data_IF_459921959440
#
_entry.id   IF_459921959440
#
_cell.length_a   1.000
_cell.length_b   1.000
_cell.length_c   1.000
_cell.angle_alpha   90.00
_cell.angle_beta   90.00
_cell.angle_gamma   90.00
#
_symmetry.space_group_name_H-M   'P 1'
#
loop_
_entity.id
_entity.type
_entity.pdbx_description
1 polymer ?
#
# COMPACT_ATOMS: atom_id res chain seq x y z
N UNK A 1 10.74 -12.72 2.11
CA UNK A 1 10.73 -11.59 1.27
C UNK A 1 9.98 -10.75 1.16
N UNK A 2 10.16 -9.07 1.08
CA UNK A 2 9.35 -8.21 1.57
C UNK A 2 8.65 -7.76 -0.24
N UNK A 3 7.40 -7.37 -0.15
CA UNK A 3 6.58 -7.54 -1.66
C UNK A 3 7.22 -6.26 -2.29
N UNK A 4 7.01 -6.47 -3.29
CA UNK A 4 7.74 -4.70 -4.35
C UNK A 4 6.34 -4.69 -4.93
N UNK A 5 5.34 -5.26 -5.39
CA UNK A 5 4.06 -5.01 -5.81
C UNK A 5 2.93 -5.06 -4.84
N UNK A 6 2.08 -4.99 -5.35
CA UNK A 6 0.07 -4.57 -4.92
C UNK A 6 -0.06 -6.15 -5.19
N UNK A 7 0.38 -6.79 -6.00
CA UNK A 7 -0.23 -8.12 -6.30
C UNK A 7 1.08 -9.60 -5.29
N UNK A 8 2.03 -9.09 -4.93
CA UNK A 8 2.73 -9.94 -3.75
C UNK A 8 2.31 -9.53 -2.42
N UNK A 9 1.74 -8.65 -2.19
CA UNK A 9 1.13 -8.48 -0.96
C UNK A 9 0.11 -9.62 -0.66
N UNK A 10 0.25 -10.09 0.76
CA UNK A 10 -0.30 -11.15 1.50
C UNK A 10 -1.12 -10.74 2.36
N UNK A 11 -2.54 -11.52 2.54
CA UNK A 11 -3.38 -11.02 3.75
C UNK A 11 -3.85 -9.57 3.60
N UNK A 12 -3.77 -8.84 2.55
CA UNK A 12 -5.26 -7.33 2.36
C UNK A 12 -5.54 -6.86 0.88
N UNK A 13 -5.82 -8.31 0.72
CA UNK A 13 -7.43 -8.61 -0.05
C UNK A 13 -8.48 -7.63 -0.70
N UNK A 14 -8.97 -7.44 0.88
CA UNK A 14 -10.14 -7.12 1.21
C UNK A 14 -9.75 -5.25 1.24
N UNK A 15 -8.77 -4.92 0.87
CA UNK A 15 -8.38 -3.29 0.72
C UNK A 15 -8.07 -2.83 -0.34
N UNK A 16 -7.21 -3.71 -0.82
CA UNK A 16 -6.39 -4.26 -1.56
C UNK A 16 -6.33 -4.71 -2.79
N UNK A 17 -7.30 -6.08 -2.98
CA UNK A 17 -7.74 -6.76 -3.53
C UNK A 17 -8.02 -6.02 -5.17
N UNK A 18 -8.41 -6.88 -6.70
CA UNK A 18 -8.48 -6.34 -7.28
C UNK A 18 -9.94 -6.00 -7.41
N UNK A 19 -10.31 -4.90 -8.11
CA UNK A 19 -11.44 -3.75 -8.13
C UNK A 19 -11.47 -2.91 -7.02
N UNK A 20 -10.97 -3.27 -5.49
CA UNK A 20 -11.13 -2.28 -4.60
C UNK A 20 -11.11 -1.06 -5.06
N UNK A 21 -11.58 -0.20 -3.73
CA UNK A 21 -11.18 0.89 -3.92
C UNK A 21 -9.84 1.58 -3.83
N UNK A 22 -9.19 1.39 -3.17
CA UNK A 22 -7.80 1.93 -2.48
C UNK A 22 -6.95 1.26 -3.60
N UNK A 23 -7.35 0.09 -4.13
CA UNK A 23 -6.14 -0.25 -5.19
C UNK A 23 -6.40 0.51 -6.46
N UNK A 24 -7.52 0.89 -6.65
CA UNK A 24 -7.61 1.59 -8.11
C UNK A 24 -7.09 3.05 -8.01
N UNK A 25 -7.34 3.34 -6.48
CA UNK A 25 -7.18 5.17 -6.31
C UNK A 25 -5.20 5.03 -6.72
N UNK A 26 -4.76 4.09 -5.88
CA UNK A 26 -3.44 3.58 -6.25
C UNK A 26 -2.82 3.53 -7.30
N UNK A 27 -3.27 2.91 -8.17
CA UNK A 27 -2.89 2.35 -9.15
C UNK A 27 -3.38 3.47 -10.74
N UNK A 28 -4.21 4.76 -10.12
CA UNK A 28 -4.45 5.93 -10.74
C UNK A 28 -3.83 6.92 -10.83
N UNK A 29 -2.77 6.79 -9.54
CA UNK A 29 -2.05 8.68 -8.69
C UNK A 29 -2.84 8.85 -8.36
N UNK A 30 -4.42 8.51 -7.98
CA UNK A 30 -5.17 9.67 -6.97
C UNK A 30 -5.03 9.62 -5.70
N UNK A 31 -4.58 8.49 -5.39
CA UNK A 31 -4.16 8.37 -3.75
C UNK A 31 -4.22 9.43 -3.13
N UNK A 32 -4.89 10.69 -2.22
CA UNK A 32 -4.43 11.29 -1.69
C UNK A 32 -3.72 10.87 0.20
N UNK A 33 -4.58 12.10 0.75
CA UNK A 33 -3.78 11.76 2.50
C UNK A 33 -4.86 10.50 3.34
N UNK A 34 -3.74 8.97 3.74
CA UNK A 34 -4.20 7.85 4.22
C UNK A 34 -3.20 7.49 5.24
N UNK A 35 -4.04 7.45 6.32
CA UNK A 35 -3.82 6.75 7.84
C UNK A 35 -3.43 5.17 7.50
N UNK A 36 -2.59 4.23 7.72
CA UNK A 36 -2.98 3.40 8.05
C UNK A 36 -2.94 2.41 9.46
N UNK A 37 -3.52 1.98 9.99
CA UNK A 37 -3.77 1.46 11.20
C UNK A 37 -3.72 0.40 11.20
N UNK A 38 -3.61 -0.64 12.47
CA UNK A 38 -3.34 -1.88 12.98
C UNK A 38 -2.53 -2.42 13.96
N UNK A 39 -2.32 -3.60 14.25
CA UNK A 39 -1.65 -4.46 14.95
C UNK A 39 -0.02 -4.24 14.72
N UNK A 40 1.05 -4.21 15.39
CA UNK A 40 1.94 -4.65 14.98
C UNK A 40 2.25 -5.73 14.31
N UNK A 41 3.30 -5.77 12.96
CA UNK A 41 3.54 -6.20 12.45
C UNK A 41 2.80 -7.10 11.24
N UNK A 42 1.40 -6.30 10.75
CA UNK A 42 0.65 -5.94 9.76
C UNK A 42 1.02 -5.69 8.59
N UNK A 43 1.85 -5.49 7.82
CA UNK A 43 2.83 -4.40 7.28
C UNK A 43 2.32 -2.92 6.38
N UNK A 44 1.85 -2.30 7.46
CA UNK A 44 1.38 -1.05 7.03
C UNK A 44 2.36 -0.51 6.53
N UNK A 45 3.65 -0.61 7.28
CA UNK A 45 4.87 0.15 6.53
C UNK A 45 5.18 -0.54 5.19
N UNK A 46 5.16 -2.08 4.92
CA UNK A 46 5.43 -2.84 3.63
C UNK A 46 4.22 -1.95 2.74
N UNK A 47 3.40 -1.80 3.25
CA UNK A 47 1.76 -1.26 2.22
C UNK A 47 2.50 0.10 1.60
N UNK A 48 2.42 0.77 2.45
CA UNK A 48 3.37 2.45 2.59
C UNK A 48 4.60 2.23 1.37
N UNK A 49 5.31 1.60 1.63
CA UNK A 49 6.70 0.99 0.40
C UNK A 49 5.82 0.49 -0.98
N UNK A 50 5.20 -0.17 -0.65
CA UNK A 50 4.77 -1.21 -2.09
C UNK A 50 3.75 0.20 -2.93
N UNK A 51 2.74 0.99 -2.20
CA UNK A 51 2.15 1.99 -3.08
C UNK A 51 3.35 3.16 -3.42
N UNK A 52 4.39 3.53 -2.56
CA UNK A 52 5.30 4.33 -3.81
C UNK A 52 6.11 4.14 -4.59
N UNK A 53 6.04 2.74 -4.49
CA UNK A 53 6.59 1.57 -5.99
C UNK A 53 5.76 1.64 -7.11
N UNK A 54 4.63 2.23 -6.37
CA UNK A 54 3.36 2.04 -7.96
C UNK A 54 3.03 2.83 -8.28
N UNK A 55 2.90 4.15 -7.45
CA UNK A 55 2.61 5.65 -7.95
C UNK A 55 3.99 6.26 -8.31
N UNK A 56 3.80 7.84 -8.22
CA UNK A 56 4.69 8.94 -8.17
C UNK A 56 5.01 9.28 -7.24
N UNK A 57 4.55 8.67 -5.49
CA UNK A 57 5.18 9.45 -4.47
C UNK A 57 6.48 8.78 -4.14
N UNK A 58 6.70 9.75 -3.15
CA UNK A 58 8.04 9.91 -2.58
C UNK A 58 7.71 8.78 -0.91
N UNK A 59 8.65 7.77 -1.14
CA UNK A 59 8.64 6.63 0.13
C UNK A 59 9.51 7.70 0.92
N UNK A 60 9.46 8.61 2.34
CA UNK A 60 9.90 8.40 3.49
C UNK A 60 9.52 8.06 4.48
N UNK A 61 10.69 7.56 5.32
CA UNK A 61 11.05 6.59 6.58
C UNK A 61 11.04 6.95 7.72
N UNK A 62 10.67 7.34 8.62
CA UNK A 62 10.89 8.03 10.13
C UNK A 62 10.52 7.51 11.12
N UNK A 63 11.74 6.96 12.14
CA UNK A 63 11.65 6.33 12.93
C UNK A 63 11.94 7.28 14.31
#
# INVERSE_FOLDING_TARGET
LRPTSLAEMVGQGELIGEGKLLRRLIESDQLSSVIFWGPPGTGKTTLAQVIANTSKCNFVFFS
#
